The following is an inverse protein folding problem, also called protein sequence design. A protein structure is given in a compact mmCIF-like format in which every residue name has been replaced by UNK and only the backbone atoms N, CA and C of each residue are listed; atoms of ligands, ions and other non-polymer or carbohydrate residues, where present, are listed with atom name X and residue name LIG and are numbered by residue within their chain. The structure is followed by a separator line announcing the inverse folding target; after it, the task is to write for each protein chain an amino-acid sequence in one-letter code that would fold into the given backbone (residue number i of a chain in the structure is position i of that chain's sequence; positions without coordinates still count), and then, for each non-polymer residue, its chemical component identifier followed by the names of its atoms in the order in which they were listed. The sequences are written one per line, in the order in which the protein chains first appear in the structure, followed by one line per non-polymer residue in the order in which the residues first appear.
data_IF_818481517923
#
_entry.id   IF_818481517923
#
_cell.length_a   1.000
_cell.length_b   1.000
_cell.length_c   1.000
_cell.angle_alpha   90.00
_cell.angle_beta   90.00
_cell.angle_gamma   90.00
#
_symmetry.space_group_name_H-M   'P 1'
#
loop_
_entity.id
_entity.type
_entity.pdbx_description
1 polymer ?
#
# COMPACT_ATOMS: atom_id res chain seq x y z
N UNK A 1 -31.30 8.26 -12.49
CA UNK A 1 -30.68 8.07 -11.17
C UNK A 1 -29.23 7.83 -10.86
N UNK A 2 -28.52 8.79 -10.37
CA UNK A 2 -27.25 8.84 -10.46
C UNK A 2 -26.96 8.67 -8.48
N UNK A 3 -27.03 7.26 -8.29
CA UNK A 3 -26.37 7.04 -6.50
C UNK A 3 -25.57 7.41 -6.13
N UNK A 4 -24.49 7.26 -7.11
CA UNK A 4 -23.02 7.74 -6.19
C UNK A 4 -22.78 9.20 -7.13
N UNK A 5 -21.71 10.08 -5.82
CA UNK A 5 -21.37 11.19 -6.22
C UNK A 5 -20.88 11.23 -7.77
N UNK A 6 -20.64 12.26 -7.67
CA UNK A 6 -19.71 12.95 -9.04
C UNK A 6 -17.69 12.94 -8.72
N UNK A 7 -17.44 11.83 -9.42
CA UNK A 7 -15.71 11.39 -9.26
C UNK A 7 -15.24 12.93 -9.70
N UNK A 8 -14.02 13.47 -8.61
CA UNK A 8 -13.42 14.47 -8.69
C UNK A 8 -11.98 14.06 -8.67
N UNK A 9 -11.18 14.80 -9.59
CA UNK A 9 -9.37 13.88 -8.99
C UNK A 9 -8.72 14.37 -7.75
N UNK A 10 -7.81 13.56 -7.29
CA UNK A 10 -7.46 13.72 -6.06
C UNK A 10 -6.87 15.52 -6.31
N UNK A 11 -6.60 16.02 -4.67
CA UNK A 11 -6.16 17.13 -4.45
C UNK A 11 -7.08 18.10 -5.62
N UNK A 12 -7.99 17.77 -5.56
CA UNK A 12 -9.01 19.32 -6.30
C UNK A 12 -9.72 19.83 -4.97
N UNK A 13 -10.19 20.93 -4.49
CA UNK A 13 -10.88 21.42 -3.53
C UNK A 13 -12.22 21.39 -3.42
N UNK A 14 -12.77 20.36 -3.18
CA UNK A 14 -14.13 20.05 -2.78
C UNK A 14 -14.94 20.68 -2.26
N UNK A 15 -14.44 21.84 -1.17
CA UNK A 15 -15.08 22.80 -0.23
C UNK A 15 -14.18 23.13 0.78
N UNK A 16 -14.75 23.92 1.49
CA UNK A 16 -14.77 24.70 2.35
C UNK A 16 -15.17 24.26 3.96
N UNK A 17 -14.41 24.36 5.27
CA UNK A 17 -14.76 23.90 6.22
C UNK A 17 -16.03 25.03 6.69
N UNK A 18 -17.38 24.62 7.31
CA UNK A 18 -18.15 25.16 7.24
C UNK A 18 -18.15 25.74 8.27
N UNK A 19 -17.03 25.53 9.77
CA UNK A 19 -16.79 26.03 10.96
C UNK A 19 -15.75 25.39 11.86
N UNK A 20 -15.33 25.99 12.53
CA UNK A 20 -13.83 25.43 13.45
C UNK A 20 -13.95 24.06 13.76
N UNK A 21 -13.23 23.54 13.22
CA UNK A 21 -12.58 21.20 13.72
C UNK A 21 -11.74 21.03 14.39
N UNK A 22 -11.40 21.05 15.80
CA UNK A 22 -10.22 20.31 16.15
C UNK A 22 -9.27 21.65 15.89
N UNK A 23 -9.68 22.71 16.21
CA UNK A 23 -8.09 23.60 16.00
C UNK A 23 -8.24 24.11 14.47
N UNK A 24 -8.86 23.66 13.93
CA UNK A 24 -8.39 24.23 11.75
C UNK A 24 -9.81 25.39 11.45
N UNK A 25 -9.42 26.43 11.33
CA UNK A 25 -10.37 27.55 11.41
C UNK A 25 -11.25 27.12 9.86
N UNK A 26 -12.37 27.76 10.09
CA UNK A 26 -13.78 27.91 9.31
C UNK A 26 -13.15 28.63 8.28
N UNK A 27 -13.72 28.05 6.60
CA UNK A 27 -13.14 28.39 5.32
C UNK A 27 -12.04 27.65 4.85
N UNK A 28 -11.50 27.31 5.68
CA UNK A 28 -10.34 25.91 5.62
C UNK A 28 -10.82 25.55 3.93
N UNK A 29 -9.77 24.88 3.45
CA UNK A 29 -9.89 24.63 2.26
C UNK A 29 -9.70 22.80 2.27
N UNK A 30 -10.84 21.82 1.76
CA UNK A 30 -11.57 20.27 1.92
C UNK A 30 -11.03 19.81 0.71
N UNK A 31 -9.75 19.26 0.84
CA UNK A 31 -9.70 18.33 -0.62
C UNK A 31 -10.08 17.17 -0.78
N UNK A 32 -10.12 16.63 -1.96
CA UNK A 32 -10.62 15.29 -2.58
C UNK A 32 -9.35 14.35 -2.03
N UNK A 33 -9.78 13.54 -1.16
CA UNK A 33 -8.77 12.62 -0.94
C UNK A 33 -8.67 10.59 -1.28
N UNK A 34 -7.39 10.60 -1.13
CA UNK A 34 -7.50 8.93 -1.78
C UNK A 34 -7.37 8.15 -0.51
N UNK A 35 -7.83 6.76 -1.15
CA UNK A 35 -7.42 5.74 -0.17
C UNK A 35 -6.17 6.08 0.70
N UNK A 36 -6.27 4.49 1.61
CA UNK A 36 -5.26 4.28 2.50
C UNK A 36 -4.23 4.21 2.12
N UNK A 37 -4.32 2.42 0.98
CA UNK A 37 -3.39 1.93 0.33
C UNK A 37 -2.38 3.55 -0.69
N UNK A 38 -2.88 3.96 -1.41
CA UNK A 38 -2.30 5.11 -2.17
C UNK A 38 -1.61 6.14 -1.63
N UNK A 39 -2.33 6.74 -0.18
CA UNK A 39 -1.61 7.35 0.66
C UNK A 39 -0.01 7.25 1.14
N UNK A 40 -0.51 5.52 1.29
CA UNK A 40 0.54 4.86 2.41
C UNK A 40 1.96 4.66 1.26
N UNK A 41 1.83 4.39 -0.12
CA UNK A 41 2.68 4.11 -0.75
C UNK A 41 3.56 5.24 -1.79
N UNK A 42 2.92 6.31 -1.55
CA UNK A 42 2.81 7.71 -2.11
C UNK A 42 4.13 8.45 -1.96
N UNK A 43 5.18 8.59 -1.14
CA UNK A 43 6.53 8.95 -1.12
C UNK A 43 7.24 7.92 -1.08
N UNK A 44 7.11 6.47 -1.51
CA UNK A 44 8.13 5.54 -2.10
C UNK A 44 7.52 5.63 -3.39
N UNK A 45 6.72 5.72 -4.35
CA UNK A 45 6.47 5.78 -5.68
C UNK A 45 6.93 6.99 -6.34
N UNK A 46 7.35 7.58 -5.68
CA UNK A 46 8.05 8.81 -6.88
C UNK A 46 8.83 8.60 -7.86
N UNK A 47 9.20 7.24 -7.65
CA UNK A 47 10.57 6.98 -8.55
C UNK A 47 9.64 5.77 -9.55
N UNK A 48 10.19 5.77 -11.15
CA UNK A 48 9.69 5.41 -11.93
C UNK A 48 10.65 4.11 -11.79
N UNK A 49 9.94 2.68 -11.74
CA UNK A 49 10.93 1.52 -11.66
C UNK A 49 10.78 0.91 -10.10
N UNK A 50 10.03 1.27 -9.08
CA UNK A 50 9.83 1.55 -7.65
C UNK A 50 8.14 0.16 -7.41
N UNK A 51 8.69 -0.71 -6.55
CA UNK A 51 7.51 -1.65 -5.81
C UNK A 51 7.94 -1.53 -4.38
N UNK A 52 6.62 -1.27 -3.82
CA UNK A 52 6.79 -0.97 -2.45
C UNK A 52 5.88 -2.48 -1.83
N UNK A 53 6.06 -2.75 -1.08
CA UNK A 53 5.52 -3.82 -0.02
C UNK A 53 5.45 -3.60 1.18
N UNK A 54 3.97 -3.75 1.24
CA UNK A 54 3.21 -3.33 2.33
C UNK A 54 3.46 -4.90 3.73
N UNK A 55 3.78 -5.26 4.29
CA UNK A 55 3.55 -6.04 5.38
C UNK A 55 3.01 -5.74 6.79
N UNK A 56 1.45 -5.97 7.12
CA UNK A 56 1.01 -6.04 8.05
C UNK A 56 0.32 -7.28 7.96
N UNK A 57 -1.10 -7.02 8.76
CA UNK A 57 -1.52 -8.16 9.24
C UNK A 57 -1.96 -9.31 7.96
N UNK A 58 -1.71 -8.66 6.81
CA UNK A 58 -2.10 -9.29 5.16
C UNK A 58 -0.82 -8.61 4.84
N UNK A 59 -0.32 -9.32 3.72
CA UNK A 59 0.84 -8.32 2.94
C UNK A 59 0.48 -7.96 1.24
N UNK A 60 0.72 -6.72 0.67
CA UNK A 60 0.11 -6.07 -0.54
C UNK A 60 2.13 -5.63 -0.86
N UNK A 61 1.80 -5.59 -2.14
CA UNK A 61 2.73 -5.18 -2.87
C UNK A 61 2.28 -4.37 -4.31
N UNK A 62 2.36 -3.01 -4.16
CA UNK A 62 2.28 -1.98 -5.32
C UNK A 62 3.29 -1.52 -5.76
N UNK A 63 3.10 -1.19 -7.25
CA UNK A 63 3.70 -0.56 -8.21
C UNK A 63 3.14 0.48 -8.69
N UNK A 64 3.66 1.05 -9.71
CA UNK A 64 3.12 2.36 -9.91
C UNK A 64 2.89 1.79 -11.77
N UNK A 65 2.02 1.61 -12.69
CA UNK A 65 1.64 1.10 -13.60
C UNK A 65 2.61 2.17 -14.70
N UNK A 66 3.87 1.65 -15.64
CA UNK A 66 4.59 2.61 -16.46
C UNK A 66 3.35 3.28 -17.51
N UNK A 67 3.95 4.63 -17.79
CA UNK A 67 2.91 5.21 -18.84
C UNK A 67 2.86 4.56 -20.12
N UNK A 68 3.55 4.16 -20.43
CA UNK A 68 3.93 3.40 -22.00
C UNK A 68 3.23 2.21 -22.15
N UNK A 69 2.54 1.19 -20.89
CA UNK A 69 1.98 0.61 -20.53
C UNK A 69 0.64 0.85 -21.23
N UNK A 70 -0.12 0.01 -22.74
CA UNK A 70 -1.59 0.91 -22.76
C UNK A 70 -2.02 -0.47 -22.85
N UNK A 71 -2.66 -0.50 -21.93
CA UNK A 71 -3.92 -2.03 -22.16
C UNK A 71 -5.17 -2.03 -23.02
N UNK A 72 -5.34 -0.83 -24.23
CA UNK A 72 -6.32 -0.83 -24.70
C UNK A 72 -5.50 -0.88 -26.18
N UNK A 73 -4.47 -0.90 -26.96
CA UNK A 73 -3.58 -1.36 -28.02
C UNK A 73 -4.11 -2.33 -28.82
N UNK A 74 -4.82 -2.42 -29.85
CA UNK A 74 -4.91 -3.94 -30.44
C UNK A 74 -3.71 -3.94 -30.77
N UNK A 75 -2.67 -4.80 -30.44
CA UNK A 75 -1.29 -4.75 -30.28
C UNK A 75 -1.52 -6.36 -31.47
N UNK A 76 -1.15 -6.04 -32.71
CA UNK A 76 -0.66 -7.09 -33.56
C UNK A 76 0.70 -7.89 -33.33
N UNK A 77 1.48 -7.43 -32.17
CA UNK A 77 2.48 -8.36 -31.75
C UNK A 77 2.29 -8.31 -30.40
N UNK A 78 2.60 -9.57 -29.77
CA UNK A 78 1.79 -9.84 -28.30
C UNK A 78 3.38 -10.10 -27.62
N UNK A 79 3.62 -8.89 -27.00
CA UNK A 79 4.17 -8.96 -26.14
C UNK A 79 4.61 -9.92 -24.66
N UNK A 80 5.10 -10.84 -24.49
CA UNK A 80 5.24 -12.27 -23.41
C UNK A 80 4.45 -11.25 -22.34
N UNK A 81 5.07 -10.23 -21.68
CA UNK A 81 5.17 -9.28 -20.13
C UNK A 81 3.38 -8.74 -20.28
N UNK A 82 2.97 -8.40 -21.61
CA UNK A 82 1.47 -7.46 -21.82
C UNK A 82 0.73 -9.00 -21.38
N UNK A 83 1.31 -10.05 -22.16
CA UNK A 83 -0.02 -11.34 -21.69
C UNK A 83 0.26 -12.00 -20.26
N UNK A 84 1.04 -12.19 -20.00
CA UNK A 84 1.07 -12.06 -18.36
C UNK A 84 0.22 -10.87 -17.53
N UNK A 85 0.67 -10.22 -17.99
CA UNK A 85 0.19 -8.62 -17.25
C UNK A 85 -1.65 -8.81 -17.56
N UNK A 86 -2.12 -9.40 -18.67
CA UNK A 86 -3.42 -8.99 -18.50
C UNK A 86 -4.35 -10.52 -18.08
N UNK A 87 -3.52 -11.87 -18.47
CA UNK A 87 -3.60 -12.84 -17.76
C UNK A 87 -4.30 -12.75 -15.95
N UNK A 88 -2.99 -12.30 -15.20
CA UNK A 88 -3.16 -12.09 -13.97
C UNK A 88 -4.06 -11.13 -13.36
N UNK A 89 -4.43 -9.57 -13.94
CA UNK A 89 -5.98 -9.16 -14.33
C UNK A 89 -7.11 -9.87 -13.74
N UNK A 90 -6.98 -10.33 -14.97
CA UNK A 90 -8.19 -11.19 -15.37
C UNK A 90 -8.53 -12.62 -14.37
N UNK A 91 -7.54 -13.03 -13.86
CA UNK A 91 -7.50 -13.91 -12.84
C UNK A 91 -8.12 -13.11 -11.08
N UNK A 92 -7.86 -12.08 -11.29
CA UNK A 92 -7.87 -11.43 -9.94
C UNK A 92 -6.83 -11.74 -8.56
N UNK A 93 -5.62 -11.88 -9.45
CA UNK A 93 -4.07 -12.08 -9.08
C UNK A 93 -3.42 -10.82 -8.24
N UNK A 94 -3.82 -9.78 -9.49
CA UNK A 94 -3.51 -8.12 -9.72
C UNK A 94 -4.82 -7.33 -9.68
N UNK A 95 -4.83 -5.95 -8.93
CA UNK A 95 -5.71 -5.32 -9.38
C UNK A 95 -4.95 -3.83 -9.52
N UNK A 96 -6.25 -3.08 -10.31
CA UNK A 96 -5.69 -1.85 -10.98
C UNK A 96 -6.71 -1.22 -10.40
N UNK A 97 -5.80 0.21 -10.08
CA UNK A 97 -6.59 1.27 -9.35
C UNK A 97 -5.92 2.81 -9.65
N UNK A 98 -6.91 3.76 -9.71
CA UNK A 98 -6.70 5.12 -10.08
C UNK A 98 -5.52 5.51 -9.00
N UNK A 99 -5.08 6.69 -9.39
CA UNK A 99 -3.61 6.93 -8.16
C UNK A 99 -3.70 8.70 -8.47
N UNK A 100 -2.85 9.35 -8.12
CA UNK A 100 -2.87 10.83 -7.81
C UNK A 100 -3.08 11.84 -8.90
N UNK A 101 -2.51 11.13 -9.74
CA UNK A 101 -2.53 12.15 -10.77
C UNK A 101 -3.44 11.60 -12.51
N UNK A 102 -4.27 11.95 -12.74
CA UNK A 102 -4.96 11.75 -13.93
C UNK A 102 -4.13 10.93 -14.77
N UNK A 103 -4.53 9.79 -15.07
CA UNK A 103 -4.38 8.63 -16.21
C UNK A 103 -3.16 8.31 -15.17
N UNK A 104 -2.74 7.82 -14.05
CA UNK A 104 -2.04 7.26 -12.98
C UNK A 104 -2.61 6.26 -12.52
N UNK A 105 -2.27 5.36 -12.74
CA UNK A 105 -2.77 3.70 -12.13
C UNK A 105 -1.56 3.16 -11.21
N UNK A 106 -1.95 2.73 -10.19
CA UNK A 106 -1.53 1.50 -9.28
C UNK A 106 -1.75 0.36 -9.58
N UNK A 107 -0.89 -0.57 -9.56
CA UNK A 107 -1.46 -2.17 -9.55
C UNK A 107 -1.03 -2.46 -8.07
N UNK A 108 -1.52 -3.29 -7.62
CA UNK A 108 -1.44 -4.10 -6.28
C UNK A 108 -1.91 -5.88 -6.37
N UNK A 109 -0.96 -6.56 -5.93
CA UNK A 109 -1.18 -7.99 -5.67
C UNK A 109 -1.43 -8.25 -3.94
N UNK A 110 -2.36 -8.47 -3.69
CA UNK A 110 -2.57 -8.77 -2.19
C UNK A 110 -2.45 -9.90 -1.67
N UNK A 111 -1.69 -10.49 -0.80
CA UNK A 111 -1.77 -11.68 0.14
C UNK A 111 -2.28 -11.66 1.31
N UNK A 112 -3.31 -12.55 1.66
CA UNK A 112 -3.61 -12.75 3.15
C UNK A 112 -2.80 -13.58 3.81
N UNK A 113 -1.76 -13.57 3.38
CA UNK A 113 -0.32 -13.89 4.50
C UNK A 113 0.57 -12.90 4.63
N UNK A 114 0.58 -12.31 5.74
CA UNK A 114 1.72 -11.51 6.15
C UNK A 114 1.98 -11.39 7.31
N UNK A 115 1.98 -10.49 8.28
CA UNK A 115 2.52 -10.31 9.49
C UNK A 115 1.92 -11.67 10.66
N UNK A 116 0.33 -11.80 10.07
CA UNK A 116 -0.46 -12.76 10.41
C UNK A 116 0.10 -14.22 10.31
N UNK A 117 0.66 -14.71 9.42
CA UNK A 117 1.56 -15.86 9.50
C UNK A 117 3.14 -15.44 9.97
N UNK A 118 3.31 -14.69 9.95
CA UNK A 118 4.86 -14.39 10.74
C UNK A 118 4.52 -14.55 12.04
N UNK A 119 3.99 -13.86 12.56
CA UNK A 119 3.19 -14.28 14.06
C UNK A 119 3.09 -15.32 14.62
N UNK A 120 2.20 -16.04 13.55
CA UNK A 120 2.35 -17.39 14.32
C UNK A 120 2.97 -18.35 14.13
N UNK A 121 3.59 -18.05 13.09
CA UNK A 121 5.00 -18.87 13.32
C UNK A 121 6.33 -18.34 14.41
N UNK A 122 6.38 -17.58 14.84
CA UNK A 122 7.46 -17.49 15.66
C UNK A 122 6.72 -17.57 16.79
N UNK A 123 5.35 -17.43 17.22
CA UNK A 123 4.70 -17.90 18.63
C UNK A 123 5.02 -19.38 18.69
N UNK A 124 5.22 -20.00 17.30
CA UNK A 124 5.27 -21.30 17.59
C UNK A 124 6.87 -21.77 17.62
N UNK A 125 7.13 -21.60 17.47
CA UNK A 125 9.01 -21.76 17.29
C UNK A 125 9.49 -21.50 19.47
N UNK A 126 8.41 -20.13 19.36
CA UNK A 126 8.69 -20.11 21.05
C UNK A 126 8.26 -21.23 21.98
N UNK A 127 6.93 -21.26 21.69
CA UNK A 127 6.35 -22.55 22.66
C UNK A 127 7.02 -23.94 21.92
N UNK A 128 8.11 -24.11 20.89
CA UNK A 128 8.92 -25.32 20.57
C UNK A 128 9.97 -24.72 21.68
N UNK A 129 10.91 -24.16 21.58
CA UNK A 129 11.80 -23.89 22.29
C UNK A 129 11.67 -24.20 23.98
N UNK A 130 10.93 -23.95 24.41
CA UNK A 130 10.41 -23.90 25.74
C UNK A 130 10.12 -24.95 26.28
N UNK A 131 9.84 -25.93 25.14
CA UNK A 131 9.37 -27.53 25.52
C UNK A 131 10.51 -28.25 25.34
N UNK A 132 11.64 -27.83 24.13
CA UNK A 132 13.00 -28.76 24.71
C UNK A 132 13.92 -27.66 25.07
N UNK A 133 13.66 -27.05 26.33
CA UNK A 133 14.51 -26.97 27.62
C UNK A 133 15.52 -25.54 26.67
N UNK A 134 15.00 -25.11 25.84
CA UNK A 134 16.60 -23.96 25.17
C UNK A 134 15.81 -22.77 26.33
N UNK A 135 17.01 -21.87 26.48
CA UNK A 135 16.63 -20.50 26.93
C UNK A 135 15.89 -19.78 26.86
N UNK A 136 15.10 -19.35 27.43
CA UNK A 136 13.76 -18.84 26.80
C UNK A 136 14.35 -17.38 25.89
N UNK A 137 13.72 -16.75 24.85
CA UNK A 137 14.19 -15.99 24.01
C UNK A 137 13.51 -14.71 24.62
N UNK A 138 13.30 -14.47 25.75
CA UNK A 138 12.94 -13.37 27.12
C UNK A 138 12.50 -12.13 25.66
N UNK A 139 11.36 -12.10 25.99
CA UNK A 139 10.53 -10.59 25.40
C UNK A 139 11.47 -9.29 25.32
N UNK A 140 12.76 -9.39 25.90
CA UNK A 140 13.58 -8.47 26.51
C UNK A 140 14.42 -7.99 24.98
N UNK A 141 14.79 -9.33 24.28
CA UNK A 141 15.76 -9.45 23.46
C UNK A 141 14.87 -9.29 21.77
N UNK A 142 13.59 -9.18 21.82
CA UNK A 142 12.76 -8.49 20.67
C UNK A 142 13.56 -7.28 20.45
N UNK A 143 14.54 -6.97 19.71
CA UNK A 143 14.85 -5.46 18.94
C UNK A 143 13.59 -4.73 19.23
N UNK A 144 13.96 -3.29 19.52
CA UNK A 144 12.79 -2.18 19.78
C UNK A 144 12.60 -2.20 17.94
N UNK A 145 10.88 -2.09 18.07
CA UNK A 145 10.46 -2.32 17.15
C UNK A 145 10.88 -1.27 15.97
N UNK A 146 10.85 -2.00 14.67
CA UNK A 146 11.95 -1.17 13.37
C UNK A 146 11.66 -0.09 13.58
N UNK A 147 12.51 1.35 14.00
CA UNK A 147 12.02 2.56 13.77
C UNK A 147 11.74 2.48 11.97
N UNK A 148 10.52 2.32 11.47
CA UNK A 148 10.25 2.67 10.03
C UNK A 148 10.04 4.74 10.30
N UNK A 149 11.15 5.15 9.66
CA UNK A 149 11.40 6.45 9.87
C UNK A 149 10.02 7.51 8.76
N UNK A 150 8.83 7.44 9.88
CA UNK A 150 7.58 8.10 9.69
C UNK A 150 8.03 9.77 9.78
N UNK A 151 8.41 10.29 8.17
CA UNK A 151 8.83 12.27 8.54
C UNK A 151 7.70 13.10 8.81
N UNK A 152 6.30 12.27 8.65
CA UNK A 152 4.98 13.04 8.88
C UNK A 152 4.01 12.59 10.18
N UNK A 153 3.92 13.18 10.86
CA UNK A 153 2.68 13.28 12.28
C UNK A 153 3.16 11.95 13.17
N UNK A 154 3.11 11.62 14.33
CA UNK A 154 2.63 11.39 15.43
C UNK A 154 1.09 12.27 15.74
N UNK A 155 -0.34 11.37 16.39
CA UNK A 155 -0.04 10.18 16.93
C UNK A 155 -1.54 9.50 16.67
N UNK A 156 -1.07 7.86 15.58
CA UNK A 156 -1.67 7.27 15.54
C UNK A 156 -0.97 5.58 16.22
N UNK A 157 -2.09 4.95 16.81
CA UNK A 157 -1.83 4.14 17.65
C UNK A 157 -1.51 2.78 16.33
N UNK A 158 -0.37 2.25 16.84
CA UNK A 158 0.34 0.66 16.71
C UNK A 158 -0.22 0.17 15.33
N UNK A 159 0.04 0.42 14.16
CA UNK A 159 0.09 0.00 13.27
C UNK A 159 1.46 -0.43 12.67
N UNK A 160 1.77 -1.67 12.70
CA UNK A 160 3.23 -2.09 12.34
C UNK A 160 3.05 -2.11 10.60
N UNK A 161 3.83 -1.09 10.19
CA UNK A 161 3.20 -1.36 8.77
C UNK A 161 5.01 -1.68 7.66
N UNK A 162 5.27 -2.89 7.77
CA UNK A 162 7.01 -2.64 7.57
C UNK A 162 6.85 -2.52 5.84
N UNK A 163 7.11 -1.50 5.46
CA UNK A 163 7.08 -0.96 4.20
C UNK A 163 8.84 -1.09 3.50
N UNK A 164 8.65 -2.45 2.26
CA UNK A 164 10.19 -2.14 1.93
C UNK A 164 10.16 -1.72 0.39
N UNK A 165 10.47 -1.07 0.48
CA UNK A 165 11.13 -0.28 -1.14
C UNK A 165 11.84 -1.43 -1.64
N UNK A 166 11.17 -1.51 -3.30
CA UNK A 166 12.10 -2.83 -4.53
C UNK A 166 12.30 -2.35 -5.60
N UNK A 167 13.84 -2.40 -5.69
CA UNK A 167 13.63 -2.08 -7.21
C UNK A 167 13.37 -3.12 -8.21
N UNK A 168 12.53 -3.01 -9.37
CA UNK A 168 12.47 -3.58 -10.09
C UNK A 168 13.34 -3.79 -11.47
N UNK A 169 14.90 -4.56 -11.67
CA UNK A 169 15.63 -4.39 -12.77
C UNK A 169 14.71 -4.51 -14.08
N UNK A 170 15.11 -3.81 -15.11
CA UNK A 170 14.37 -3.80 -16.33
C UNK A 170 15.47 -5.12 -17.33
#
# INVERSE_FOLDING_TARGET
MHLLPEIRPCGEIVGKLAFQWEGIPAGADVFVALGDLQCSVYPYLLREGTAVCNVSTSAQIAFMLPKQFNSTANHTHCDPAETIYSHHLQLGHINEWPYFYPGERIVVAASLNGGNVIDRFVKMLRAWCRQLGCAAMDDEHVSPPVKIIDPICQPVRYAFLILCEFEIAN
#
